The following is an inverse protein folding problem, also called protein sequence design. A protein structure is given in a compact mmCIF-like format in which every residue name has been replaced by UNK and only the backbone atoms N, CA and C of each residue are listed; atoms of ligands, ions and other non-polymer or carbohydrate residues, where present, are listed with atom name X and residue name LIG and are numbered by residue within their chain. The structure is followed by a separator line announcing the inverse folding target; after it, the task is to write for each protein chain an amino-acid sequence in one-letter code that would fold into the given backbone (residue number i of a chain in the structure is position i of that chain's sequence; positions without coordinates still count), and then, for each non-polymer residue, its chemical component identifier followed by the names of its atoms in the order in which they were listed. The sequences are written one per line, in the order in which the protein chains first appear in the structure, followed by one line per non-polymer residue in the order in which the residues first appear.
data_IF_586652349685
#
_entry.id   IF_586652349685
#
_cell.length_a   1.000
_cell.length_b   1.000
_cell.length_c   1.000
_cell.angle_alpha   90.00
_cell.angle_beta   90.00
_cell.angle_gamma   90.00
#
_symmetry.space_group_name_H-M   'P 1'
#
loop_
_entity.id
_entity.type
_entity.pdbx_description
1 polymer ?
#
# COMPACT_ATOMS: atom_id res chain seq x y z
N UNK A 1 -8.75 28.08 19.28
CA UNK A 1 -7.10 28.63 18.43
C UNK A 1 -7.46 29.38 18.25
N UNK A 2 -7.06 30.77 18.08
CA UNK A 2 -6.99 32.09 16.95
C UNK A 2 -7.63 31.82 15.91
N UNK A 3 -8.87 31.89 15.00
CA UNK A 3 -9.12 31.06 13.49
C UNK A 3 -8.21 31.74 12.13
N UNK A 4 -7.22 32.66 12.39
CA UNK A 4 -5.72 33.39 11.51
C UNK A 4 -5.19 32.46 11.77
N UNK A 5 -4.60 32.64 13.11
CA UNK A 5 -3.39 31.51 13.29
C UNK A 5 -3.65 29.76 13.04
N UNK A 6 -4.57 28.92 13.17
CA UNK A 6 -5.53 27.86 12.72
C UNK A 6 -5.40 27.95 10.81
N UNK A 7 -5.69 29.02 9.95
CA UNK A 7 -5.70 29.28 8.84
C UNK A 7 -4.21 28.88 8.27
N UNK A 8 -2.90 29.86 8.77
CA UNK A 8 -1.63 29.87 8.73
C UNK A 8 -1.17 28.38 9.36
N UNK A 9 -1.57 28.04 10.22
CA UNK A 9 -1.09 26.77 10.82
C UNK A 9 -1.62 25.87 9.69
N UNK A 10 -2.61 25.50 9.21
CA UNK A 10 -3.16 24.53 7.83
C UNK A 10 -1.95 25.10 6.62
N UNK A 11 -2.00 26.16 6.37
CA UNK A 11 -1.44 26.34 4.68
C UNK A 11 -0.01 25.57 4.92
N UNK A 12 0.68 26.14 6.17
CA UNK A 12 1.64 25.95 6.09
C UNK A 12 1.86 24.47 6.69
N UNK A 13 1.28 23.76 7.55
CA UNK A 13 1.32 22.06 7.12
C UNK A 13 1.12 21.51 5.67
N UNK A 14 0.45 22.41 4.98
CA UNK A 14 0.18 21.92 3.60
C UNK A 14 1.38 22.09 2.56
N UNK A 15 1.83 23.04 2.95
CA UNK A 15 3.22 23.25 2.38
C UNK A 15 4.40 22.18 2.39
N UNK A 16 4.44 21.97 3.92
CA UNK A 16 5.24 20.99 4.71
C UNK A 16 4.94 19.71 3.93
N UNK A 17 3.76 19.25 3.96
CA UNK A 17 3.38 18.26 3.13
C UNK A 17 3.86 17.94 1.90
N UNK A 18 3.37 18.62 1.03
CA UNK A 18 4.27 18.41 -0.51
C UNK A 18 5.53 18.85 -0.64
N UNK A 19 6.64 19.21 0.51
CA UNK A 19 7.68 19.18 0.79
C UNK A 19 8.03 18.11 0.70
N UNK A 20 7.52 17.45 2.06
CA UNK A 20 8.04 16.11 2.64
C UNK A 20 7.83 15.04 0.91
N UNK A 21 6.22 14.87 0.47
CA UNK A 21 6.17 14.51 -0.77
C UNK A 21 7.00 14.37 -1.75
N UNK A 22 7.31 15.37 -1.92
CA UNK A 22 8.11 15.63 -3.18
C UNK A 22 9.43 15.00 -3.07
N UNK A 23 9.86 14.98 -1.63
CA UNK A 23 11.23 14.62 -1.26
C UNK A 23 11.18 13.19 -1.13
N UNK A 24 10.05 12.27 -0.72
CA UNK A 24 9.69 10.60 -1.11
C UNK A 24 9.38 10.52 -2.12
N UNK A 25 8.78 11.05 -3.41
CA UNK A 25 9.18 11.22 -4.31
C UNK A 25 10.07 10.84 -5.59
N UNK A 26 11.09 11.67 -5.12
CA UNK A 26 12.61 11.49 -5.72
C UNK A 26 13.51 11.46 -4.73
N UNK A 27 12.84 10.17 -4.01
CA UNK A 27 14.00 9.72 -2.84
C UNK A 27 15.16 8.17 -3.55
N UNK A 28 16.26 8.02 -3.56
CA UNK A 28 16.92 7.64 -3.91
C UNK A 28 17.92 6.89 -2.90
N UNK A 29 18.12 5.38 -2.40
CA UNK A 29 18.78 4.57 -1.61
C UNK A 29 20.26 4.56 -1.93
N UNK A 30 20.84 5.36 -3.11
CA UNK A 30 22.35 5.67 -3.34
C UNK A 30 22.46 7.41 -2.62
N UNK A 31 21.62 7.85 -2.55
CA UNK A 31 21.86 9.26 -2.35
C UNK A 31 22.15 9.64 -0.51
N UNK A 32 23.41 9.35 -0.03
CA UNK A 32 23.03 9.16 1.49
C UNK A 32 23.09 10.72 1.81
N UNK A 33 22.75 11.07 3.12
CA UNK A 33 23.67 12.08 3.54
C UNK A 33 25.02 12.02 4.07
N UNK A 34 26.02 12.89 3.07
CA UNK A 34 26.97 12.35 2.96
C UNK A 34 27.64 13.82 2.32
N UNK A 35 28.16 14.69 3.79
CA UNK A 35 28.38 15.91 3.32
C UNK A 35 27.83 17.25 3.43
N UNK A 36 28.24 18.33 3.59
CA UNK A 36 26.78 19.40 3.51
C UNK A 36 27.26 20.14 2.00
N UNK A 37 27.49 19.78 0.46
CA UNK A 37 28.14 19.61 -0.52
C UNK A 37 26.91 19.36 -1.18
N UNK A 38 26.31 20.33 -2.08
CA UNK A 38 25.28 20.85 -3.01
C UNK A 38 25.62 19.60 -3.96
N UNK A 39 26.87 19.13 -4.28
CA UNK A 39 27.02 17.93 -5.38
C UNK A 39 26.83 16.51 -4.98
N UNK A 40 26.09 16.38 -3.77
CA UNK A 40 25.62 15.18 -2.84
C UNK A 40 23.89 15.33 -3.39
N UNK A 41 23.25 16.15 -3.88
CA UNK A 41 22.31 16.26 -4.05
C UNK A 41 21.72 16.20 -5.82
N UNK A 42 21.75 15.19 -6.37
CA UNK A 42 21.73 15.09 -7.96
C UNK A 42 20.46 14.76 -8.55
N UNK A 43 19.61 13.89 -7.59
CA UNK A 43 18.25 13.40 -8.21
C UNK A 43 17.14 13.67 -7.32
N UNK A 44 17.58 14.17 -5.90
CA UNK A 44 16.33 14.82 -5.18
C UNK A 44 16.04 16.34 -5.10
N UNK A 45 14.45 16.00 -5.81
CA UNK A 45 14.13 17.85 -6.22
C UNK A 45 14.24 18.81 -5.47
N UNK A 46 14.28 18.16 -4.05
CA UNK A 46 14.16 18.59 -2.36
C UNK A 46 15.46 19.26 -2.06
N UNK A 47 16.46 18.79 -2.79
CA UNK A 47 17.68 19.19 -2.69
C UNK A 47 18.23 18.46 -1.01
N UNK A 48 19.38 18.84 -0.23
CA UNK A 48 19.61 18.15 1.06
C UNK A 48 18.50 18.52 1.95
N UNK A 49 17.29 18.91 1.84
CA UNK A 49 16.56 19.06 3.08
C UNK A 49 15.40 17.59 2.29
N UNK A 50 15.11 17.24 1.39
CA UNK A 50 14.72 15.90 0.61
C UNK A 50 15.51 14.81 1.02
N UNK A 51 16.48 15.06 0.95
CA UNK A 51 17.46 13.68 0.72
C UNK A 51 17.50 13.25 2.71
N UNK A 52 18.02 14.59 3.53
CA UNK A 52 17.40 14.21 4.56
C UNK A 52 16.43 13.20 5.03
N UNK A 53 15.17 14.05 5.05
CA UNK A 53 14.12 13.63 5.10
C UNK A 53 13.62 12.13 4.66
N UNK A 54 13.61 12.03 3.22
CA UNK A 54 13.61 10.64 2.42
C UNK A 54 14.72 9.65 3.36
N UNK A 55 15.48 10.19 3.56
CA UNK A 55 16.86 9.08 4.11
C UNK A 55 16.21 8.78 5.49
N UNK A 56 15.99 9.53 6.47
CA UNK A 56 15.75 9.21 7.33
C UNK A 56 14.41 8.95 8.18
N UNK A 57 13.45 9.68 7.26
CA UNK A 57 12.29 9.24 7.63
C UNK A 57 11.61 7.68 7.17
N UNK A 58 12.02 7.32 5.42
CA UNK A 58 11.62 6.20 4.64
C UNK A 58 12.28 5.17 5.31
N UNK A 59 13.91 4.71 5.49
CA UNK A 59 14.78 4.14 6.05
C UNK A 59 14.57 3.66 7.39
N UNK A 60 14.40 4.08 8.07
CA UNK A 60 14.16 3.82 9.85
C UNK A 60 12.22 3.58 10.27
N UNK A 61 11.63 3.96 9.37
CA UNK A 61 10.13 3.53 9.29
C UNK A 61 9.67 2.61 8.71
N UNK A 62 8.62 2.54 8.02
CA UNK A 62 7.72 2.00 7.32
C UNK A 62 8.42 1.78 5.51
N UNK A 63 9.37 2.22 5.36
CA UNK A 63 10.27 2.61 3.89
C UNK A 63 9.06 3.46 3.07
N UNK A 64 8.61 2.65 1.83
CA UNK A 64 7.67 3.44 0.65
C UNK A 64 6.47 2.94 1.48
N UNK A 65 5.80 2.55 2.36
CA UNK A 65 4.82 3.05 3.15
C UNK A 65 4.42 4.10 3.77
N UNK A 66 5.40 4.32 4.04
CA UNK A 66 5.76 6.15 4.80
C UNK A 66 5.03 7.42 3.41
N UNK A 67 5.07 6.22 2.64
CA UNK A 67 4.56 7.79 1.44
C UNK A 67 2.79 8.18 1.53
N UNK A 68 2.89 7.46 2.68
CA UNK A 68 1.16 7.81 3.06
C UNK A 68 1.15 8.84 3.94
N UNK A 69 2.45 8.99 5.14
CA UNK A 69 2.79 10.67 5.65
C UNK A 69 2.44 11.91 5.07
N UNK A 70 2.84 12.36 3.85
CA UNK A 70 2.56 13.54 3.55
C UNK A 70 1.17 13.47 3.02
N UNK A 71 0.03 12.37 2.85
CA UNK A 71 -0.90 12.55 2.46
C UNK A 71 -1.78 12.85 3.84
N UNK A 72 -1.86 12.10 4.82
CA UNK A 72 -2.30 12.57 6.25
C UNK A 72 -1.67 13.90 6.28
N UNK A 73 -0.89 14.29 6.12
CA UNK A 73 -0.41 16.09 6.67
C UNK A 73 -1.39 16.77 5.92
N UNK A 74 -1.39 16.58 4.35
CA UNK A 74 -1.42 17.33 3.94
C UNK A 74 -3.37 17.49 4.49
N UNK A 75 -3.98 16.52 4.28
CA UNK A 75 -5.41 15.84 4.92
C UNK A 75 -5.70 16.71 6.05
N UNK A 76 -4.60 16.82 7.21
CA UNK A 76 -4.37 17.24 8.50
C UNK A 76 -4.58 19.25 7.94
N UNK A 77 -4.06 19.54 7.60
CA UNK A 77 -3.52 20.47 7.15
C UNK A 77 -4.66 21.52 6.38
N UNK A 78 -5.40 20.41 5.76
CA UNK A 78 -6.44 21.18 5.09
C UNK A 78 -7.92 21.10 5.17
N UNK A 79 -8.26 20.22 6.61
CA UNK A 79 -8.87 20.35 7.65
C UNK A 79 -8.47 21.81 8.52
N UNK A 80 -7.46 21.75 9.14
CA UNK A 80 -7.21 22.85 9.78
C UNK A 80 -7.57 24.21 9.33
N UNK A 81 -7.16 24.57 7.87
CA UNK A 81 -7.49 25.68 7.29
C UNK A 81 -8.95 25.42 6.90
N UNK A 82 -9.60 24.60 6.06
CA UNK A 82 -10.67 24.61 5.84
C UNK A 82 -11.78 24.53 6.99
N UNK A 83 -11.60 24.24 8.22
CA UNK A 83 -12.38 24.25 9.86
C UNK A 83 -13.43 22.85 9.53
N UNK A 84 -13.39 22.35 8.81
CA UNK A 84 -14.04 21.01 8.76
C UNK A 84 -13.55 20.37 10.24
N UNK A 85 -14.67 19.23 9.96
CA UNK A 85 -15.19 18.48 11.21
C UNK A 85 -13.73 17.18 10.95
N UNK A 86 -13.28 17.19 12.27
CA UNK A 86 -12.21 16.10 12.56
C UNK A 86 -12.20 14.59 12.33
N UNK A 87 -13.76 14.46 12.45
CA UNK A 87 -14.36 12.74 12.40
C UNK A 87 -13.66 12.48 11.12
N UNK A 88 -14.09 12.46 10.35
CA UNK A 88 -13.63 12.56 8.67
C UNK A 88 -12.20 12.39 8.63
N UNK A 89 -11.42 13.50 8.89
CA UNK A 89 -9.98 13.33 8.88
C UNK A 89 -9.29 12.32 9.72
N UNK A 90 -10.02 11.98 11.18
CA UNK A 90 -9.18 11.04 11.84
C UNK A 90 -9.37 9.50 10.78
N UNK A 91 -11.04 9.36 10.92
CA UNK A 91 -11.31 7.97 10.19
C UNK A 91 -10.57 8.18 8.61
N UNK A 92 -10.08 8.36 8.00
CA UNK A 92 -9.64 9.05 6.61
C UNK A 92 -7.83 8.41 7.08
N UNK A 93 -7.05 9.09 8.07
CA UNK A 93 -5.93 9.41 8.54
C UNK A 93 -6.08 7.71 8.75
N UNK A 94 -6.66 7.37 9.48
CA UNK A 94 -6.21 6.05 10.24
C UNK A 94 -6.32 4.93 9.09
N UNK A 95 -7.06 4.82 8.13
CA UNK A 95 -7.24 4.08 7.16
C UNK A 95 -5.61 4.52 6.22
N UNK A 96 -5.33 5.45 5.95
CA UNK A 96 -4.07 5.85 5.43
C UNK A 96 -2.80 4.99 6.00
N UNK A 97 -2.90 5.08 7.52
CA UNK A 97 -1.82 4.63 8.48
C UNK A 97 -2.13 3.38 8.08
N UNK A 98 -2.95 2.62 8.26
CA UNK A 98 -3.32 1.34 7.72
C UNK A 98 -2.83 0.77 6.22
N UNK A 99 -2.50 1.51 5.32
CA UNK A 99 -2.21 1.09 4.40
C UNK A 99 -1.02 1.02 4.35
N UNK A 100 -0.30 2.43 4.85
CA UNK A 100 1.02 2.62 4.35
C UNK A 100 1.79 1.21 5.07
N UNK A 101 1.20 0.73 6.74
CA UNK A 101 2.15 -0.06 7.43
C UNK A 101 1.96 -1.48 6.58
N UNK A 102 0.81 -1.89 5.63
CA UNK A 102 0.63 -2.95 4.55
C UNK A 102 1.17 -3.08 3.67
N UNK A 103 1.28 -1.74 2.94
CA UNK A 103 2.06 -1.23 1.68
C UNK A 103 3.86 -1.72 2.06
N UNK A 104 4.22 -1.38 3.22
CA UNK A 104 5.27 -1.66 3.74
C UNK A 104 5.74 -2.83 3.89
N UNK A 105 4.64 -3.85 4.75
CA UNK A 105 5.00 -5.01 4.56
C UNK A 105 4.60 -6.35 3.60
N UNK A 106 3.79 -5.20 2.62
CA UNK A 106 3.73 -6.19 1.53
C UNK A 106 5.14 -6.25 0.43
N UNK A 107 6.05 -4.88 0.66
CA UNK A 107 7.41 -4.67 -0.04
C UNK A 107 8.20 -6.33 0.91
N UNK A 108 7.98 -5.87 2.16
CA UNK A 108 8.79 -6.95 2.73
C UNK A 108 8.93 -8.45 2.25
N UNK A 109 7.64 -9.15 2.55
CA UNK A 109 7.13 -10.27 1.63
C UNK A 109 8.13 -10.95 0.69
N UNK A 110 7.55 -9.64 -0.87
CA UNK A 110 7.95 -9.61 -1.15
C UNK A 110 9.69 -9.78 -1.77
N UNK A 111 10.55 -8.77 -0.62
CA UNK A 111 12.01 -8.65 -0.51
C UNK A 111 12.48 -9.33 -0.16
N UNK A 112 12.34 -10.52 0.54
CA UNK A 112 12.26 -11.72 1.39
C UNK A 112 13.08 -12.68 0.30
N UNK A 113 12.24 -12.64 -1.03
CA UNK A 113 12.92 -13.72 -2.12
C UNK A 113 13.67 -12.92 -3.45
N UNK A 114 14.03 -11.73 -3.09
CA UNK A 114 14.66 -10.82 -4.10
C UNK A 114 16.25 -10.55 -3.37
N UNK A 115 16.28 -10.18 -2.27
CA UNK A 115 17.42 -10.26 -1.41
C UNK A 115 17.75 -8.33 -1.88
N UNK A 116 19.04 -7.97 -0.81
CA UNK A 116 19.86 -6.68 -1.24
C UNK A 116 18.91 -5.56 -0.46
N UNK A 117 18.65 -4.69 -1.67
CA UNK A 117 18.05 -3.28 -1.14
C UNK A 117 16.39 -3.59 -0.59
N UNK A 118 15.68 -4.53 -1.66
CA UNK A 118 14.38 -4.60 -1.29
C UNK A 118 14.30 -5.75 0.02
N UNK A 119 15.37 -6.20 0.61
CA UNK A 119 15.13 -6.73 1.88
C UNK A 119 14.80 -5.77 3.60
N UNK A 120 15.27 -4.97 3.35
CA UNK A 120 15.22 -3.97 4.48
C UNK A 120 15.13 -2.64 3.86
N UNK A 121 15.87 -1.81 2.85
CA UNK A 121 15.97 -0.52 2.22
C UNK A 121 14.56 -0.23 1.70
N UNK A 122 13.89 -0.83 1.01
CA UNK A 122 12.58 -0.45 0.37
C UNK A 122 11.18 -0.60 1.23
N UNK A 123 11.25 -1.44 2.11
CA UNK A 123 9.62 -2.04 3.34
C UNK A 123 10.23 -0.77 4.84
N UNK A 124 11.64 -0.43 4.84
CA UNK A 124 12.28 0.27 5.89
C UNK A 124 12.18 -0.59 6.62
N UNK A 125 13.59 -0.26 8.09
CA UNK A 125 13.95 -1.22 9.09
C UNK A 125 12.39 -1.87 10.08
N UNK A 126 11.08 -0.61 10.01
CA UNK A 126 9.92 -1.36 11.48
C UNK A 126 9.11 -2.08 10.56
N UNK A 127 9.13 -1.83 9.03
CA UNK A 127 8.30 -2.81 8.53
C UNK A 127 9.06 -4.26 7.81
N UNK A 128 10.44 -4.64 7.52
CA UNK A 128 10.85 -5.57 7.37
C UNK A 128 10.83 -6.33 8.87
N UNK A 129 11.23 -5.64 10.03
CA UNK A 129 11.56 -5.95 11.39
C UNK A 129 9.94 -7.10 11.92
N UNK A 130 8.91 -5.90 11.32
CA UNK A 130 7.43 -6.19 11.85
C UNK A 130 7.39 -7.29 10.54
N UNK A 131 7.58 -7.72 9.30
CA UNK A 131 7.15 -8.77 8.83
C UNK A 131 8.31 -10.18 8.97
N UNK A 132 9.21 -10.03 9.34
CA UNK A 132 10.12 -11.05 9.77
C UNK A 132 9.47 -11.81 11.49
N UNK A 133 9.30 -10.57 12.30
CA UNK A 133 8.31 -10.91 13.15
C UNK A 133 6.86 -11.98 13.20
N UNK A 134 6.53 -11.66 11.94
CA UNK A 134 5.04 -12.31 11.55
C UNK A 134 5.59 -13.53 11.56
N UNK A 135 6.44 -13.66 10.68
CA UNK A 135 7.14 -14.91 9.97
C UNK A 135 7.84 -16.15 10.75
N UNK A 136 8.30 -15.10 12.04
CA UNK A 136 8.75 -16.18 12.88
C UNK A 136 7.39 -16.77 13.55
N UNK A 137 6.98 -15.94 13.70
CA UNK A 137 5.71 -16.67 15.08
C UNK A 137 4.70 -17.70 14.14
N UNK A 138 4.37 -17.05 13.16
CA UNK A 138 3.00 -17.68 12.32
C UNK A 138 3.20 -18.79 11.19
N UNK A 139 4.42 -18.35 10.67
CA UNK A 139 5.23 -19.39 9.70
C UNK A 139 4.69 -18.21 8.03
N UNK A 140 5.98 -18.56 7.14
CA UNK A 140 5.30 -17.49 6.07
C UNK A 140 4.09 -17.73 5.30
N UNK A 141 3.71 -19.00 5.14
CA UNK A 141 1.95 -19.14 4.76
C UNK A 141 1.27 -18.01 5.45
N UNK A 142 1.09 -18.74 6.77
CA UNK A 142 -0.15 -18.11 7.87
C UNK A 142 0.04 -16.49 7.97
N UNK A 143 1.21 -15.87 8.00
CA UNK A 143 1.45 -14.70 7.93
C UNK A 143 1.04 -13.57 6.89
N UNK A 144 1.40 -14.31 5.46
CA UNK A 144 0.59 -14.18 3.72
C UNK A 144 -0.92 -14.05 3.75
N UNK A 145 -1.44 -15.24 4.53
CA UNK A 145 -2.75 -14.78 4.62
C UNK A 145 -3.44 -13.83 5.47
N UNK A 146 -3.07 -13.80 6.65
CA UNK A 146 -3.20 -12.72 7.69
C UNK A 146 -3.10 -11.51 7.08
N UNK A 147 -1.98 -10.67 6.13
CA UNK A 147 -1.60 -9.81 5.39
C UNK A 147 -2.57 -9.70 4.32
N UNK A 148 -3.11 -10.49 3.57
CA UNK A 148 -4.42 -10.63 2.87
C UNK A 148 -5.66 -10.37 3.12
N UNK A 149 -5.67 -10.76 4.64
CA UNK A 149 -7.21 -10.46 5.41
C UNK A 149 -7.25 -8.91 5.94
N UNK A 150 -5.92 -8.74 6.75
CA UNK A 150 -6.06 -6.85 6.96
C UNK A 150 -6.19 -6.21 5.60
N UNK A 151 -5.45 -6.59 4.10
CA UNK A 151 -6.03 -5.70 3.34
C UNK A 151 -7.64 -5.92 2.77
N UNK A 152 -8.40 -7.15 2.76
CA UNK A 152 -9.50 -6.82 2.90
C UNK A 152 -9.98 -6.46 3.48
N UNK A 153 -10.06 -5.80 5.28
CA UNK A 153 -10.57 -5.64 6.18
C UNK A 153 -10.15 -3.95 6.15
N UNK A 154 -9.33 -3.19 5.64
CA UNK A 154 -9.12 -2.12 5.19
C UNK A 154 -9.74 -1.71 3.75
N UNK A 155 -9.35 -2.36 2.84
CA UNK A 155 -10.50 -1.66 1.69
C UNK A 155 -11.65 -1.74 1.81
N UNK A 156 -12.61 -2.58 2.82
CA UNK A 156 -14.05 -2.51 3.18
C UNK A 156 -14.38 -1.73 4.27
N UNK A 157 -13.37 -1.15 5.06
CA UNK A 157 -13.58 -0.27 6.11
C UNK A 157 -13.65 0.84 5.28
N UNK A 158 -12.53 1.24 4.30
CA UNK A 158 -12.02 2.35 3.87
C UNK A 158 -14.01 2.81 2.63
N UNK A 159 -13.90 1.82 2.06
CA UNK A 159 -15.00 1.90 0.94
C UNK A 159 -16.48 1.59 1.44
N UNK A 160 -16.60 0.99 2.94
CA UNK A 160 -18.03 0.76 3.40
C UNK A 160 -18.52 0.04 2.09
N UNK A 161 -17.80 -1.11 2.02
CA UNK A 161 -18.68 -2.16 1.13
C UNK A 161 -18.80 -3.46 2.31
N UNK A 162 -20.03 -4.10 2.13
CA UNK A 162 -20.18 -5.13 2.78
C UNK A 162 -19.07 -6.89 2.42
N UNK A 163 -18.37 -6.76 3.10
CA UNK A 163 -17.39 -8.27 3.12
C UNK A 163 -18.34 -9.55 2.29
N UNK A 164 -19.21 -9.69 3.42
CA UNK A 164 -20.41 -10.60 3.16
C UNK A 164 -20.89 -10.60 1.92
N UNK A 165 -21.48 -9.57 1.24
CA UNK A 165 -21.61 -9.27 0.23
C UNK A 165 -21.24 -9.73 -0.50
N UNK A 166 -20.18 -9.19 -1.19
CA UNK A 166 -18.93 -9.42 -2.14
C UNK A 166 -18.50 -10.30 -2.27
N UNK A 167 -17.88 -11.06 -1.10
CA UNK A 167 -17.73 -12.82 -0.69
C UNK A 167 -19.08 -13.98 -1.38
N UNK A 168 -20.34 -13.33 -0.89
CA UNK A 168 -21.49 -14.50 -1.32
C UNK A 168 -21.61 -14.08 -3.21
N UNK A 169 -21.16 -12.66 -3.74
CA UNK A 169 -21.18 -12.75 -5.06
C UNK A 169 -19.79 -13.23 -5.65
N UNK A 170 -19.02 -13.31 -5.32
CA UNK A 170 -17.58 -13.92 -5.80
C UNK A 170 -17.65 -15.58 -5.92
N UNK A 171 -18.33 -16.31 -4.91
CA UNK A 171 -18.72 -17.17 -4.51
C UNK A 171 -19.37 -17.78 -5.55
N UNK A 172 -20.78 -17.27 -5.66
CA UNK A 172 -21.54 -17.16 -6.65
C UNK A 172 -20.86 -17.04 -8.22
N UNK A 173 -20.00 -16.20 -8.70
CA UNK A 173 -19.37 -16.33 -9.62
C UNK A 173 -18.11 -17.78 -10.32
N UNK A 174 -17.85 -17.69 -9.31
CA UNK A 174 -16.74 -19.05 -9.37
C UNK A 174 -17.77 -20.15 -9.46
N UNK A 175 -18.99 -20.61 -8.57
CA UNK A 175 -19.25 -21.81 -9.25
C UNK A 175 -20.02 -21.43 -10.39
N UNK A 176 -20.41 -20.31 -10.95
CA UNK A 176 -21.01 -20.09 -12.02
C UNK A 176 -19.85 -20.65 -13.21
N UNK A 177 -18.70 -20.13 -13.02
CA UNK A 177 -17.59 -20.11 -13.88
C UNK A 177 -17.04 -21.82 -14.10
N UNK A 178 -17.23 -22.51 -12.89
CA UNK A 178 -16.88 -23.67 -12.27
C UNK A 178 -17.90 -24.88 -13.31
N UNK A 179 -19.64 -24.35 -13.27
CA UNK A 179 -20.09 -25.02 -14.18
C UNK A 179 -20.54 -25.07 -15.27
N UNK A 180 -20.17 -23.66 -16.07
CA UNK A 180 -19.85 -23.13 -17.19
C UNK A 180 -19.04 -24.29 -17.55
N UNK A 181 -17.28 -24.41 -17.48
CA UNK A 181 -16.66 -24.99 -17.35
C UNK A 181 -16.78 -26.54 -17.04
N UNK A 182 -17.48 -26.92 -16.54
CA UNK A 182 -17.75 -28.55 -16.33
C UNK A 182 -18.72 -28.81 -17.86
N UNK A 183 -19.58 -27.83 -17.69
CA UNK A 183 -20.59 -27.97 -19.09
C UNK A 183 -19.90 -28.17 -20.63
N UNK A 184 -18.93 -26.94 -20.91
CA UNK A 184 -17.75 -27.07 -21.89
C UNK A 184 -17.21 -28.48 -22.00
N UNK A 185 -16.63 -29.37 -20.38
CA UNK A 185 -15.48 -30.32 -21.01
C UNK A 185 -16.93 -31.61 -21.19
N UNK A 186 -18.01 -31.65 -21.00
CA UNK A 186 -18.75 -32.33 -21.00
C UNK A 186 -19.55 -32.59 -22.76
N UNK A 187 -19.51 -31.21 -22.94
CA UNK A 187 -19.85 -31.20 -24.57
C UNK A 187 -19.05 -31.44 -25.88
N UNK A 188 -17.66 -31.12 -25.27
CA UNK A 188 -16.44 -31.56 -25.78
C UNK A 188 -16.05 -32.99 -25.85
N UNK A 189 -16.63 -33.62 -25.05
CA UNK A 189 -16.48 -35.19 -24.96
C UNK A 189 -17.80 -36.02 -26.21
N UNK A 190 -18.96 -35.15 -25.86
CA UNK A 190 -19.79 -35.62 -27.17
C UNK A 190 -19.67 -35.54 -28.32
N UNK A 191 -19.11 -34.72 -28.37
CA UNK A 191 -18.34 -34.09 -30.24
C UNK A 191 -17.47 -35.36 -30.59
N UNK A 192 -16.54 -35.43 -29.47
CA UNK A 192 -15.51 -36.39 -30.16
C UNK A 192 -15.98 -37.54 -30.02
N UNK A 193 -17.03 -37.81 -29.14
CA UNK A 193 -17.61 -39.37 -29.62
C UNK A 193 -18.18 -39.44 -30.63
N UNK A 194 -19.23 -38.21 -31.11
CA UNK A 194 -19.72 -38.15 -32.27
C UNK A 194 -19.03 -38.24 -33.52
N UNK A 195 -18.18 -37.59 -33.69
CA UNK A 195 -16.84 -37.91 -34.70
C UNK A 195 -16.74 -39.10 -34.95
N UNK A 196 -16.22 -39.78 -33.72
CA UNK A 196 -15.53 -41.05 -33.33
C UNK A 196 -16.42 -42.41 -33.95
N UNK A 197 -18.15 -42.46 -33.07
CA UNK A 197 -18.65 -43.18 -34.07
C UNK A 197 -19.22 -42.75 -35.72
N UNK A 198 -18.61 -42.20 -36.24
CA UNK A 198 -18.38 -41.94 -37.88
C UNK A 198 -19.79 -42.36 -38.39
N UNK A 199 -21.11 -41.71 -38.27
CA UNK A 199 -22.41 -41.51 -38.87
C UNK A 199 -22.44 -40.92 -40.20
N UNK A 200 -22.05 -41.60 -41.25
CA UNK A 200 -21.88 -41.03 -42.83
C UNK A 200 -23.38 -40.34 -43.26
N UNK A 201 -23.09 -39.47 -43.87
CA UNK A 201 -24.57 -38.46 -44.35
C UNK A 201 -25.62 -39.42 -45.03
#
# INVERSE_FOLDING_TARGET
MNYRKQEVTGILLCVLALCIFLSFATYSPLETPSGLSPDVARTNIMGLFGIYTSYYIMKFSFGWGTFFLPLIMGLVGFTLFSRREWEQTFRYSSFLVGFGIWTSLLIAWIGQSRGGMWEAEYPGIMGYILWKFMGDIFGIYASGVIHIVAFILLLSGLLHFSIYASMKNALQNLKYKWDEWQERRALEKIIIQKDEIGIPP
#
